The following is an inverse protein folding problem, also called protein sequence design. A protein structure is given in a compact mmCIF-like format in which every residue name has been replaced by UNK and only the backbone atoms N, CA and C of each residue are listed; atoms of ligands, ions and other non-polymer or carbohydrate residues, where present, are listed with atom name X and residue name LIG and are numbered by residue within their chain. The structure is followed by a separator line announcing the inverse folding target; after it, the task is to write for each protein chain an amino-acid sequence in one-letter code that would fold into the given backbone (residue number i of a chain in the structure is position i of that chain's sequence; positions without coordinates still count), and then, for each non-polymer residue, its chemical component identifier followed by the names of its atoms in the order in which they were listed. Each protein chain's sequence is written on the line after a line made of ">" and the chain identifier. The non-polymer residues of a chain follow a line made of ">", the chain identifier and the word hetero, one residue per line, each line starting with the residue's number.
data_IF_004654469360
#
_entry.id   IF_004654469360
#
_cell.length_a   1.000
_cell.length_b   1.000
_cell.length_c   1.000
_cell.angle_alpha   90.00
_cell.angle_beta   90.00
_cell.angle_gamma   90.00
#
_symmetry.space_group_name_H-M   'P 1'
#
loop_
_entity.id
_entity.type
_entity.pdbx_description
1 polymer ?
#
# COMPACT_ATOMS: atom_id res chain seq x y z
N UNK A 1 -55.08 -12.66 13.45
CA UNK A 1 -53.79 -12.55 12.57
C UNK A 1 -53.15 -13.67 12.86
N UNK A 2 -52.85 -14.64 12.24
CA UNK A 2 -51.91 -16.50 12.13
C UNK A 2 -50.60 -15.62 11.59
N UNK A 3 -49.27 -15.83 12.69
CA UNK A 3 -48.15 -15.85 12.33
C UNK A 3 -47.78 -17.16 12.00
N UNK A 4 -47.52 -17.49 10.67
CA UNK A 4 -46.87 -19.11 10.23
C UNK A 4 -45.31 -18.46 10.24
N UNK A 5 -44.63 -18.97 11.67
CA UNK A 5 -43.71 -18.76 11.70
C UNK A 5 -42.83 -19.86 10.71
N UNK A 6 -41.78 -19.91 9.95
CA UNK A 6 -40.86 -20.67 9.15
C UNK A 6 -39.80 -20.84 10.24
N UNK A 7 -39.28 -22.13 10.75
CA UNK A 7 -38.29 -22.68 11.33
C UNK A 7 -37.11 -22.62 10.42
N UNK A 8 -36.26 -21.51 10.89
CA UNK A 8 -35.06 -21.73 10.64
C UNK A 8 -34.05 -23.05 11.10
N UNK A 9 -33.84 -23.82 10.15
CA UNK A 9 -33.04 -25.04 10.55
C UNK A 9 -31.66 -24.30 10.55
N UNK A 10 -31.32 -23.78 11.35
CA UNK A 10 -29.71 -23.27 11.18
C UNK A 10 -28.71 -24.76 11.58
N UNK A 11 -28.47 -25.14 10.13
CA UNK A 11 -27.47 -26.03 10.32
C UNK A 11 -25.48 -25.83 10.57
N UNK A 12 -25.50 -26.06 12.08
CA UNK A 12 -24.21 -26.16 12.48
C UNK A 12 -23.11 -26.90 11.32
N UNK A 13 -22.53 -25.53 11.54
CA UNK A 13 -21.38 -25.90 10.51
C UNK A 13 -20.46 -27.15 11.44
N UNK A 14 -19.88 -28.55 10.26
CA UNK A 14 -19.38 -29.31 10.90
C UNK A 14 -18.07 -28.73 11.60
N UNK A 15 -17.50 -28.00 11.18
CA UNK A 15 -15.90 -27.15 11.27
C UNK A 15 -14.90 -27.56 10.13
N UNK A 16 -15.54 -28.63 9.24
CA UNK A 16 -14.80 -29.53 7.99
C UNK A 16 -13.94 -28.39 7.15
N UNK A 17 -14.76 -27.28 7.03
CA UNK A 17 -14.62 -26.53 5.71
C UNK A 17 -13.53 -25.63 6.98
N UNK A 18 -13.38 -25.18 7.70
CA UNK A 18 -12.16 -24.47 9.11
C UNK A 18 -11.13 -24.96 8.87
N UNK A 19 -11.12 -26.91 9.08
CA UNK A 19 -10.03 -27.61 8.91
C UNK A 19 -9.77 -27.64 7.49
N UNK A 20 -10.12 -27.81 6.87
CA UNK A 20 -9.44 -28.21 5.57
C UNK A 20 -8.36 -26.85 4.83
N UNK A 21 -9.35 -25.15 5.53
CA UNK A 21 -8.90 -24.52 5.21
C UNK A 21 -7.40 -23.99 6.30
N UNK A 22 -7.10 -24.90 7.53
CA UNK A 22 -6.11 -24.39 8.35
C UNK A 22 -5.00 -25.70 7.60
N UNK A 23 -5.83 -26.60 7.03
CA UNK A 23 -4.54 -27.52 6.88
C UNK A 23 -4.09 -27.16 5.56
N UNK A 24 -4.99 -26.30 4.44
CA UNK A 24 -4.35 -25.90 3.24
C UNK A 24 -3.46 -24.96 3.72
N UNK A 25 -3.64 -24.05 4.55
CA UNK A 25 -2.91 -22.78 5.40
C UNK A 25 -1.20 -23.55 5.97
N UNK A 26 -1.20 -24.07 6.61
CA UNK A 26 -0.24 -25.31 6.85
C UNK A 26 0.51 -25.90 5.91
N UNK A 27 -0.23 -26.34 4.72
CA UNK A 27 0.63 -27.13 3.76
C UNK A 27 1.42 -25.47 2.85
N UNK A 28 1.09 -24.54 2.70
CA UNK A 28 1.72 -23.60 2.10
C UNK A 28 2.40 -22.70 3.09
N UNK A 29 2.70 -22.93 4.51
CA UNK A 29 3.81 -22.58 5.28
C UNK A 29 4.77 -24.16 5.26
N UNK A 30 4.21 -25.08 5.25
CA UNK A 30 5.44 -26.37 5.28
C UNK A 30 6.06 -26.96 3.63
N UNK A 31 5.51 -26.08 2.59
CA UNK A 31 5.82 -25.81 1.33
C UNK A 31 6.89 -24.70 1.33
N UNK A 32 7.10 -24.24 2.16
CA UNK A 32 7.89 -22.68 2.25
C UNK A 32 9.20 -22.78 1.47
N UNK A 33 8.67 -22.46 -0.11
CA UNK A 33 9.80 -21.17 -0.50
C UNK A 33 9.65 -20.18 0.32
N UNK A 34 10.07 -20.09 1.34
CA UNK A 34 9.99 -19.40 2.81
C UNK A 34 10.40 -18.21 1.88
N UNK A 35 9.62 -17.07 1.91
CA UNK A 35 9.30 -15.51 1.38
C UNK A 35 11.72 -15.76 1.44
N UNK A 36 11.88 -15.29 -0.07
CA UNK A 36 13.01 -15.47 0.14
C UNK A 36 13.85 -14.17 0.67
N UNK A 37 14.99 -13.93 1.59
CA UNK A 37 15.11 -12.89 2.28
C UNK A 37 15.44 -11.31 1.10
N UNK A 38 14.58 -10.61 1.95
CA UNK A 38 14.30 -9.50 1.09
C UNK A 38 15.99 -8.87 0.55
N UNK A 39 15.67 -8.60 -0.88
CA UNK A 39 16.52 -8.45 -1.41
C UNK A 39 17.74 -7.29 -0.91
N UNK A 40 19.02 -7.22 -0.59
CA UNK A 40 19.64 -6.09 -0.62
C UNK A 40 18.72 -4.52 -0.05
N UNK A 41 18.52 -4.13 -0.93
CA UNK A 41 17.78 -2.91 -1.79
C UNK A 41 16.62 -2.72 -0.64
N UNK A 42 15.89 -3.65 -0.44
CA UNK A 42 14.55 -3.89 0.44
C UNK A 42 14.97 -2.81 1.91
N UNK A 43 15.69 -3.32 2.60
CA UNK A 43 16.67 -2.84 3.85
C UNK A 43 16.71 -1.20 4.00
N UNK A 44 17.25 -0.62 2.93
CA UNK A 44 17.17 0.92 2.86
C UNK A 44 16.62 1.71 2.13
N UNK A 45 15.35 0.79 1.83
CA UNK A 45 14.17 1.39 1.14
C UNK A 45 13.08 1.92 2.37
N UNK A 46 13.08 0.78 2.95
CA UNK A 46 11.99 0.67 4.24
C UNK A 46 12.42 2.01 5.49
N UNK A 47 13.57 2.41 4.93
CA UNK A 47 14.00 3.73 5.82
C UNK A 47 14.48 4.69 5.34
N UNK A 48 14.58 4.93 3.48
CA UNK A 48 14.16 6.08 3.12
C UNK A 48 12.64 6.41 3.17
N UNK A 49 11.82 5.64 2.44
CA UNK A 49 10.34 5.81 3.10
C UNK A 49 9.98 6.24 4.12
N UNK A 50 10.20 6.18 5.25
CA UNK A 50 9.92 6.65 6.67
C UNK A 50 10.34 7.48 6.66
N UNK A 51 11.50 8.01 6.11
CA UNK A 51 12.04 9.75 6.13
C UNK A 51 11.45 10.15 5.41
N UNK A 52 10.82 10.05 4.41
CA UNK A 52 10.66 11.19 3.33
C UNK A 52 9.43 11.06 4.17
N UNK A 53 8.62 10.26 4.50
CA UNK A 53 7.21 10.79 5.10
C UNK A 53 7.07 11.81 6.52
N UNK A 54 8.38 10.91 7.11
CA UNK A 54 8.50 12.30 8.20
C UNK A 54 8.83 13.77 7.55
N UNK A 55 9.54 13.83 6.80
CA UNK A 55 10.27 15.20 6.41
C UNK A 55 8.75 16.04 5.56
N UNK A 56 8.03 15.08 5.32
CA UNK A 56 6.63 15.76 4.54
C UNK A 56 5.77 16.02 5.70
N UNK A 57 5.75 15.38 7.17
CA UNK A 57 5.04 15.49 7.77
C UNK A 57 5.65 16.91 8.77
N UNK A 58 6.65 16.57 8.73
CA UNK A 58 7.39 17.88 10.14
C UNK A 58 7.94 19.16 9.23
N UNK A 59 8.30 18.95 8.22
CA UNK A 59 9.08 20.38 7.28
C UNK A 59 8.09 20.61 6.08
N UNK A 60 7.42 20.58 5.95
CA UNK A 60 6.42 20.67 4.72
C UNK A 60 6.65 21.89 3.71
N UNK A 61 7.13 22.92 4.69
CA UNK A 61 7.67 24.42 3.86
C UNK A 61 8.92 24.02 3.04
N UNK A 62 9.70 23.42 4.03
CA UNK A 62 10.82 23.20 3.24
C UNK A 62 10.71 21.87 2.03
N UNK A 63 10.51 22.45 0.69
CA UNK A 63 10.67 21.62 -0.75
C UNK A 63 11.45 20.80 -0.74
N UNK A 64 13.43 21.22 -0.62
CA UNK A 64 13.70 20.96 -1.16
C UNK A 64 14.19 19.75 -0.43
N UNK A 65 14.39 19.65 1.23
CA UNK A 65 14.27 18.42 1.89
C UNK A 65 13.38 17.05 1.51
N UNK A 66 12.35 18.05 1.07
CA UNK A 66 11.39 16.69 0.79
C UNK A 66 11.57 16.40 -0.49
N UNK A 67 11.89 16.77 -1.68
CA UNK A 67 12.49 16.46 -2.77
C UNK A 67 13.62 15.71 -2.80
N UNK A 68 14.91 15.78 -2.31
CA UNK A 68 15.85 15.38 -1.50
C UNK A 68 15.60 13.57 -1.12
N UNK A 69 14.69 13.94 -0.22
CA UNK A 69 13.91 12.76 0.93
C UNK A 69 13.51 11.86 -0.18
N UNK A 70 12.64 12.44 -1.14
CA UNK A 70 11.74 11.41 -2.54
C UNK A 70 12.90 10.88 -2.99
N UNK A 71 14.25 11.47 -3.63
CA UNK A 71 15.25 10.71 -4.44
C UNK A 71 15.69 10.25 -4.04
N UNK A 72 15.70 9.90 -2.79
CA UNK A 72 16.85 9.06 -1.76
C UNK A 72 16.22 7.87 -1.98
N UNK A 73 14.84 7.79 -2.27
CA UNK A 73 13.79 5.94 -1.92
C UNK A 73 14.22 5.39 -3.53
N UNK A 74 15.15 3.94 -3.26
CA UNK A 74 15.60 3.35 -4.22
C UNK A 74 13.92 2.47 -5.00
N UNK A 75 13.02 2.63 -6.26
CA UNK A 75 12.20 2.01 -6.70
C UNK A 75 11.34 2.53 -5.35
N UNK A 76 10.91 3.55 -5.34
CA UNK A 76 9.54 4.27 -4.51
C UNK A 76 8.68 3.37 -5.09
N UNK A 77 7.57 3.46 -4.63
CA UNK A 77 6.59 2.40 -4.79
C UNK A 77 5.38 3.68 -4.92
N UNK A 78 3.78 3.41 -5.40
CA UNK A 78 2.54 3.67 -5.86
C UNK A 78 2.53 4.90 -4.65
N UNK A 79 2.85 4.14 -3.31
CA UNK A 79 2.50 5.33 -2.06
C UNK A 79 3.19 6.45 -1.73
N UNK A 80 4.71 6.29 -2.04
CA UNK A 80 5.76 7.08 -2.39
C UNK A 80 5.25 8.32 -2.97
N UNK A 81 5.02 7.84 -4.27
CA UNK A 81 4.78 8.48 -5.19
C UNK A 81 3.38 9.27 -5.32
N UNK A 82 2.12 8.72 -4.70
CA UNK A 82 0.93 9.36 -4.32
C UNK A 82 1.44 10.85 -3.15
N UNK A 83 2.10 10.33 -2.32
CA UNK A 83 2.54 11.23 -1.11
C UNK A 83 2.73 12.44 -1.85
N UNK A 84 3.76 12.70 -3.00
CA UNK A 84 4.58 13.25 -3.64
C UNK A 84 3.72 14.14 -4.24
N UNK A 85 2.53 13.89 -4.93
CA UNK A 85 1.70 14.11 -5.70
C UNK A 85 1.03 14.80 -5.05
N UNK A 86 0.22 14.20 -3.82
CA UNK A 86 -0.47 15.18 -2.83
C UNK A 86 0.23 16.73 -2.41
N UNK A 87 1.69 16.14 -1.85
CA UNK A 87 2.48 17.54 -1.86
C UNK A 87 2.61 18.57 -2.25
N UNK A 88 2.80 18.51 -3.73
CA UNK A 88 2.83 19.50 -4.31
C UNK A 88 1.19 20.27 -4.89
N UNK A 89 0.35 19.02 -4.65
CA UNK A 89 -1.20 19.51 -5.01
C UNK A 89 -1.42 20.75 -4.41
N UNK A 90 -1.32 20.62 -2.98
CA UNK A 90 -1.46 21.10 -1.32
C UNK A 90 -0.86 22.66 -2.21
N UNK A 91 0.58 22.28 -2.39
CA UNK A 91 1.26 23.63 -2.76
C UNK A 91 0.79 24.43 -3.60
N UNK A 92 -0.21 23.94 -4.26
CA UNK A 92 -0.42 24.63 -6.10
C UNK A 92 0.29 24.40 -7.35
N UNK A 93 1.51 23.37 -6.48
CA UNK A 93 2.36 23.58 -7.93
C UNK A 93 1.91 22.40 -8.91
N UNK A 94 1.07 22.19 -9.86
CA UNK A 94 0.11 21.41 -10.51
C UNK A 94 1.14 20.80 -11.29
N UNK A 95 2.23 21.59 -12.07
CA UNK A 95 3.16 21.51 -12.99
C UNK A 95 4.25 20.16 -12.66
N UNK A 96 4.47 20.30 -11.16
CA UNK A 96 5.67 19.18 -10.28
C UNK A 96 4.76 18.26 -9.97
N UNK A 97 2.83 18.07 -9.82
CA UNK A 97 2.25 17.20 -9.72
C UNK A 97 2.38 16.49 -10.52
N UNK A 98 1.59 16.83 -11.66
CA UNK A 98 1.59 16.27 -12.97
C UNK A 98 3.07 15.60 -13.67
N UNK A 99 4.18 16.07 -13.64
CA UNK A 99 5.59 15.22 -13.52
C UNK A 99 5.92 14.34 -13.16
N UNK A 100 5.22 14.60 -11.42
CA UNK A 100 5.80 13.20 -10.56
C UNK A 100 4.65 12.26 -11.21
N UNK A 101 3.39 12.31 -11.25
CA UNK A 101 1.66 11.13 -12.03
C UNK A 101 2.63 10.85 -12.92
N UNK A 102 3.49 11.41 -14.35
CA UNK A 102 3.69 10.91 -15.19
C UNK A 102 4.72 9.46 -15.22
N UNK A 103 5.51 10.61 -14.14
CA UNK A 103 7.32 9.41 -13.70
C UNK A 103 6.57 8.37 -13.07
N UNK A 104 5.42 8.41 -12.70
CA UNK A 104 4.99 7.30 -11.88
C UNK A 104 4.61 6.01 -12.96
N UNK A 105 4.06 6.69 -13.94
CA UNK A 105 3.36 5.71 -14.91
C UNK A 105 4.05 5.50 -16.02
N UNK A 106 5.09 6.02 -16.45
CA UNK A 106 6.40 5.88 -17.10
C UNK A 106 7.67 4.44 -16.33
N UNK A 107 7.00 4.44 -14.90
CA UNK A 107 8.00 3.46 -14.32
C UNK A 107 6.76 2.11 -14.04
N UNK A 108 5.66 1.73 -15.06
CA UNK A 108 4.62 1.03 -14.97
C UNK A 108 3.93 0.60 -13.54
N UNK A 109 3.93 1.98 -13.17
CA UNK A 109 2.94 1.99 -11.76
C UNK A 109 1.84 2.56 -11.76
N UNK A 110 1.05 1.60 -12.04
CA UNK A 110 -0.33 2.56 -12.46
C UNK A 110 -0.42 3.16 -10.93
N UNK A 111 -1.54 3.91 -11.38
CA UNK A 111 -1.78 5.10 -10.35
C UNK A 111 -3.43 4.50 -9.74
N UNK A 112 -3.61 4.58 -8.32
CA UNK A 112 -5.32 3.82 -7.72
C UNK A 112 -6.07 5.27 -8.05
N UNK A 113 -6.96 4.84 -8.25
CA UNK A 113 -8.40 6.09 -8.21
C UNK A 113 -8.51 6.81 -6.71
N UNK A 114 -7.72 6.62 -5.52
CA UNK A 114 -7.24 7.14 -4.67
C UNK A 114 -6.07 8.36 -4.51
N UNK A 115 -5.72 8.41 -5.70
CA UNK A 115 -4.39 9.85 -5.72
C UNK A 115 -5.32 10.97 -6.52
N UNK A 116 -6.45 10.87 -6.90
CA UNK A 116 -7.17 11.61 -7.10
C UNK A 116 -8.02 12.63 -6.33
N UNK A 117 -7.91 12.01 -4.84
CA UNK A 117 -9.39 11.71 -4.00
C UNK A 117 -8.77 12.61 -2.80
N UNK A 118 -7.67 13.21 -2.65
CA UNK A 118 -7.23 13.80 -1.50
C UNK A 118 -6.27 15.32 -1.65
#
# INVERSE_FOLDING_TARGET
>A
VDFRGRSLTVRLDDGRKGRARAEDRARWVDHGRGKEAPSPWHHGRDEACREFRRVVESRPEDWQAVVSAFERIPKPSRREFGLMIVYYAKRGDKHHARATFENMRARGIDPNAFVFTR
#
